data_IF_538852157101
#
_entry.id   IF_538852157101
#
_cell.length_a   1.000
_cell.length_b   1.000
_cell.length_c   1.000
_cell.angle_alpha   90.00
_cell.angle_beta   90.00
_cell.angle_gamma   90.00
#
_symmetry.space_group_name_H-M   'P 1'
#
loop_
_entity.id
_entity.type
_entity.pdbx_description
1 polymer ?
#
# COMPACT_ATOMS: atom_id res chain seq x y z
N UNK A 1 -4.45 20.05 -9.81
CA UNK A 1 -3.86 19.04 -10.29
C UNK A 1 -3.83 17.96 -8.93
N UNK A 2 -3.94 16.50 -9.64
CA UNK A 2 -4.20 15.59 -8.18
C UNK A 2 -3.02 14.57 -8.79
N UNK A 3 -2.94 14.19 -7.06
CA UNK A 3 -2.22 13.14 -7.13
C UNK A 3 -2.56 11.99 -6.55
N UNK A 4 -2.95 10.72 -7.59
CA UNK A 4 -3.92 9.57 -6.98
C UNK A 4 -2.28 8.97 -6.06
N UNK A 5 -2.38 8.57 -4.63
CA UNK A 5 -1.57 8.11 -3.62
C UNK A 5 -1.80 6.61 -3.46
N UNK A 6 -2.80 6.32 -4.24
CA UNK A 6 -3.06 4.43 -4.12
C UNK A 6 -3.85 3.80 -5.38
N UNK A 7 -2.70 3.02 -6.38
CA UNK A 7 -3.64 3.06 -7.51
C UNK A 7 -2.71 1.08 -7.87
N UNK A 8 -4.01 0.17 -8.34
CA UNK A 8 -3.44 -1.08 -8.90
C UNK A 8 -3.74 -0.87 -10.35
N UNK A 9 -2.31 -0.76 -11.01
CA UNK A 9 -2.75 -0.62 -13.04
C UNK A 9 -1.70 -1.09 -13.43
N UNK A 10 -2.03 -2.85 -13.29
CA UNK A 10 -1.12 -4.18 -13.68
C UNK A 10 -1.75 -4.52 -15.24
N UNK A 11 -0.76 -4.72 -15.76
CA UNK A 11 -1.00 -6.05 -17.27
C UNK A 11 -2.62 -6.63 -16.59
N UNK A 12 -2.71 -7.27 -15.90
CA UNK A 12 -3.24 -8.68 -15.39
C UNK A 12 -4.79 -7.83 -14.92
N UNK A 13 -4.96 -6.53 -14.89
CA UNK A 13 -6.09 -6.07 -14.14
C UNK A 13 -6.51 -5.33 -15.68
N UNK A 14 -5.93 -4.87 -16.28
CA UNK A 14 -6.13 -3.76 -17.56
C UNK A 14 -5.72 -4.00 -18.85
N UNK A 15 -6.36 -4.56 -20.00
CA UNK A 15 -5.73 -4.31 -21.21
C UNK A 15 -5.49 -3.52 -21.96
N UNK A 16 -5.56 -2.36 -21.22
CA UNK A 16 -5.20 -0.86 -21.93
C UNK A 16 -4.30 -0.07 -21.17
N UNK A 17 -3.67 -0.90 -20.03
CA UNK A 17 -2.54 0.01 -19.19
C UNK A 17 -1.97 1.24 -19.81
N UNK A 18 -1.21 0.69 -20.83
CA UNK A 18 -0.67 1.68 -21.09
C UNK A 18 -1.20 3.04 -21.91
N UNK A 19 -2.39 2.96 -22.55
CA UNK A 19 -3.19 4.09 -22.77
C UNK A 19 -3.94 4.57 -21.46
N UNK A 20 -4.48 3.94 -20.19
CA UNK A 20 -4.39 4.72 -18.78
C UNK A 20 -3.59 5.33 -18.54
N UNK A 21 -2.36 4.89 -18.15
CA UNK A 21 -1.00 5.75 -18.18
C UNK A 21 -0.54 7.06 -19.03
N UNK A 22 -0.63 6.32 -20.65
CA UNK A 22 -0.32 7.87 -21.17
C UNK A 22 -1.40 8.89 -20.64
N UNK A 23 -2.68 8.93 -20.79
CA UNK A 23 -3.81 9.68 -20.42
C UNK A 23 -3.70 10.57 -19.30
N UNK A 24 -3.09 10.17 -18.30
CA UNK A 24 -3.10 10.21 -16.37
C UNK A 24 -3.46 11.86 -16.52
N UNK A 25 -2.64 12.75 -17.31
CA UNK A 25 -2.57 14.24 -17.75
C UNK A 25 -3.86 14.84 -18.12
N UNK A 26 -4.36 14.06 -19.18
CA UNK A 26 -6.03 14.63 -19.91
C UNK A 26 -6.70 14.75 -18.87
N UNK A 27 -6.89 13.87 -17.51
CA UNK A 27 -7.53 14.15 -16.50
C UNK A 27 -7.26 14.87 -15.27
N UNK A 28 -5.71 15.61 -15.43
CA UNK A 28 -5.34 16.54 -14.01
C UNK A 28 -4.51 15.63 -13.17
N UNK A 29 -4.03 13.96 -13.61
CA UNK A 29 -3.86 13.53 -12.41
C UNK A 29 -2.15 13.55 -13.02
N UNK A 30 -1.26 14.28 -11.80
CA UNK A 30 -0.21 14.83 -12.61
C UNK A 30 0.88 13.55 -12.27
N UNK A 31 0.59 12.38 -11.29
CA UNK A 31 1.62 11.87 -10.23
C UNK A 31 0.35 10.63 -10.12
N UNK A 32 0.80 9.33 -9.93
CA UNK A 32 0.37 8.17 -9.65
C UNK A 32 1.42 7.27 -8.65
N UNK A 33 0.93 6.45 -7.24
CA UNK A 33 2.07 6.09 -6.79
C UNK A 33 0.95 4.54 -6.98
N UNK A 34 1.64 3.60 -7.78
CA UNK A 34 1.29 2.35 -7.78
C UNK A 34 1.90 1.30 -6.85
N UNK A 35 0.78 0.41 -5.98
CA UNK A 35 1.39 -0.10 -4.86
C UNK A 35 1.34 -1.63 -5.41
N UNK A 36 2.72 -2.24 -5.21
CA UNK A 36 2.95 -3.88 -5.50
C UNK A 36 2.24 -4.69 -4.43
N UNK A 37 1.87 -6.14 -4.75
CA UNK A 37 1.16 -6.77 -3.78
C UNK A 37 1.84 -8.37 -3.55
N UNK A 38 2.68 -8.53 -4.31
CA UNK A 38 3.25 -10.00 -4.61
C UNK A 38 4.56 -9.60 -5.49
N UNK A 39 5.12 -10.71 -5.71
CA UNK A 39 6.53 -10.42 -6.32
C UNK A 39 6.08 -10.66 -7.78
N UNK A 40 5.44 -10.95 -8.66
CA UNK A 40 4.97 -10.75 -9.78
C UNK A 40 4.43 -9.04 -10.04
N UNK A 41 3.64 -8.60 -9.26
CA UNK A 41 3.59 -7.24 -9.18
C UNK A 41 4.40 -5.80 -8.57
N UNK A 42 5.50 -6.31 -7.83
CA UNK A 42 6.22 -5.19 -7.66
C UNK A 42 7.75 -5.57 -8.77
N UNK A 43 8.01 -6.55 -9.42
CA UNK A 43 8.56 -6.40 -10.77
C UNK A 43 7.82 -5.48 -11.45
N UNK A 44 6.72 -5.77 -11.75
CA UNK A 44 6.09 -4.61 -12.74
C UNK A 44 6.07 -3.00 -12.27
N UNK A 45 5.92 -2.78 -11.19
CA UNK A 45 6.10 -1.87 -10.73
C UNK A 45 7.44 -1.04 -10.79
N UNK A 46 8.14 -1.44 -10.68
CA UNK A 46 9.63 -0.97 -11.27
C UNK A 46 9.82 -0.83 -12.55
N UNK A 47 9.38 -1.51 -13.36
CA UNK A 47 9.55 -1.80 -15.01
C UNK A 47 8.33 -0.02 -15.18
N UNK A 48 7.20 -0.14 -14.77
CA UNK A 48 6.67 1.06 -14.33
C UNK A 48 7.48 2.10 -14.07
N UNK A 49 8.00 2.22 -13.14
CA UNK A 49 8.48 3.61 -12.90
C UNK A 49 9.71 4.07 -13.65
N UNK A 50 10.30 3.37 -14.63
CA UNK A 50 11.27 3.35 -15.25
C UNK A 50 10.98 3.63 -16.57
N UNK A 51 9.70 3.56 -16.77
CA UNK A 51 9.01 3.84 -18.07
C UNK A 51 8.28 5.42 -17.88
N UNK A 52 7.79 5.54 -17.08
CA UNK A 52 6.77 6.79 -16.97
C UNK A 52 7.58 7.55 -15.89
N UNK A 53 7.52 8.72 -16.51
CA UNK A 53 8.20 10.07 -15.72
C UNK A 53 7.10 10.49 -13.87
N UNK A 54 5.48 10.06 -14.39
CA UNK A 54 4.72 10.68 -13.37
C UNK A 54 3.79 9.38 -12.67
N UNK A 55 4.72 8.23 -12.42
CA UNK A 55 4.40 7.16 -12.35
C UNK A 55 5.45 6.75 -11.17
N UNK A 56 5.26 6.93 -9.81
CA UNK A 56 5.93 6.14 -8.42
C UNK A 56 5.60 4.92 -7.86
N UNK A 57 6.39 3.88 -7.42
CA UNK A 57 5.61 3.23 -6.46
C UNK A 57 6.11 2.71 -5.25
N UNK A 58 5.74 1.49 -4.93
CA UNK A 58 5.62 0.93 -3.66
C UNK A 58 6.01 -0.46 -4.44
N UNK A 59 6.82 -1.28 -2.96
CA UNK A 59 7.16 -2.81 -3.37
C UNK A 59 6.64 -3.08 -1.68
N UNK A 60 5.37 -4.22 -1.71
CA UNK A 60 4.93 -4.92 -0.79
C UNK A 60 4.16 -6.23 -1.08
N UNK A 61 3.54 -6.37 -0.08
CA UNK A 61 2.94 -7.76 -0.20
C UNK A 61 2.14 -7.77 0.67
N UNK A 62 0.76 -8.18 -0.14
CA UNK A 62 -0.17 -8.11 0.29
C UNK A 62 -0.71 -9.12 1.36
N UNK A 63 -1.52 -8.78 2.62
CA UNK A 63 -1.76 -9.97 3.30
C UNK A 63 -2.97 -11.18 2.82
N UNK A 64 -3.51 -10.98 2.07
CA UNK A 64 -4.11 -11.99 1.15
C UNK A 64 -3.49 -12.67 0.18
N UNK A 65 -2.26 -12.18 -0.11
CA UNK A 65 -1.39 -12.72 -0.94
C UNK A 65 -0.51 -13.97 -0.30
N UNK A 66 -0.22 -13.89 0.99
CA UNK A 66 0.61 -14.41 2.01
C UNK A 66 1.52 -15.87 1.65
N UNK A 67 0.28 -17.02 1.12
CA UNK A 67 0.49 -18.33 0.89
C UNK A 67 1.05 -18.28 -1.22
N UNK A 68 1.55 -17.01 -0.99
CA UNK A 68 2.22 -16.76 -2.44
C UNK A 68 3.50 -16.60 -2.15
N UNK A 69 4.06 -16.35 -0.94
CA UNK A 69 5.33 -15.48 -0.78
C UNK A 69 6.29 -16.69 -0.21
N UNK A 70 7.23 -16.48 -0.87
CA UNK A 70 8.19 -17.11 -1.60
C UNK A 70 9.72 -16.82 -0.38
N UNK A 71 10.60 -17.68 -0.32
CA UNK A 71 11.98 -17.52 0.80
C UNK A 71 12.65 -16.33 -0.07
N UNK A 72 12.65 -15.60 -1.35
CA UNK A 72 13.06 -14.49 -1.92
C UNK A 72 12.59 -12.98 -1.96
N UNK A 73 11.43 -13.21 -1.88
CA UNK A 73 10.32 -12.06 -1.91
C UNK A 73 11.10 -11.03 -0.90
N UNK A 74 10.93 -11.45 0.25
CA UNK A 74 11.26 -10.25 1.17
C UNK A 74 12.69 -9.27 0.45
N UNK A 75 13.50 -10.45 0.12
CA UNK A 75 15.01 -10.17 -0.65
C UNK A 75 15.12 -8.89 -1.80
N UNK A 76 13.76 -9.54 -2.56
CA UNK A 76 13.88 -8.77 -3.51
C UNK A 76 13.09 -7.33 -3.28
N UNK A 77 12.58 -7.08 -2.30
CA UNK A 77 12.05 -5.83 -2.10
C UNK A 77 12.66 -4.97 -1.30
N UNK A 78 13.86 -5.70 -0.40
CA UNK A 78 15.06 -5.18 0.37
C UNK A 78 16.03 -4.21 -1.24
N UNK A 79 16.21 -5.49 -2.22
CA UNK A 79 17.26 -5.07 -2.92
C UNK A 79 16.84 -3.91 -3.79
N UNK A 80 15.72 -3.65 -4.01
CA UNK A 80 14.96 -2.70 -5.13
C UNK A 80 14.41 -1.78 -4.16
N UNK A 81 14.26 -1.35 -3.10
CA UNK A 81 13.84 -0.37 -2.12
C UNK A 81 14.18 1.08 -2.68
N UNK A 82 15.61 1.21 -2.59
CA UNK A 82 16.19 2.11 -3.20
C UNK A 82 16.03 2.88 -4.13
N UNK A 83 16.00 2.31 -5.52
CA UNK A 83 15.76 2.76 -6.94
C UNK A 83 14.81 3.78 -7.11
N UNK A 84 15.24 4.28 -8.19
CA UNK A 84 14.57 5.65 -8.11
C UNK A 84 12.72 5.52 -8.70
N UNK A 85 12.29 6.60 -7.93
CA UNK A 85 10.73 6.78 -7.75
C UNK A 85 10.50 5.65 -7.24
N UNK A 86 11.07 4.65 -6.49
CA UNK A 86 10.38 3.71 -5.28
C UNK A 86 10.53 4.35 -3.96
N UNK A 87 9.59 5.00 -3.79
CA UNK A 87 8.91 5.48 -2.60
C UNK A 87 8.62 4.92 -1.32
N UNK A 88 8.03 3.62 -1.08
CA UNK A 88 8.45 2.73 0.10
C UNK A 88 7.88 1.72 0.06
N UNK A 89 7.38 1.03 1.16
CA UNK A 89 6.84 -0.15 1.36
C UNK A 89 5.58 -0.40 1.05
N UNK A 90 4.71 -1.19 0.22
CA UNK A 90 3.37 -1.39 0.36
C UNK A 90 2.96 -1.35 -1.13
N UNK A 91 1.62 -2.39 -1.17
CA UNK A 91 0.72 -2.68 -0.09
C UNK A 91 1.31 -3.59 1.25
N UNK A 92 0.86 -2.99 2.24
CA UNK A 92 1.17 -4.60 3.30
C UNK A 92 0.18 -4.18 4.23
N UNK A 93 -0.32 -4.80 5.03
CA UNK A 93 -0.86 -4.93 6.26
C UNK A 93 -1.76 -5.66 6.87
N UNK A 94 -3.08 -5.84 7.33
CA UNK A 94 -4.01 -6.80 7.70
C UNK A 94 -5.36 -6.67 6.98
N UNK A 95 -5.76 -8.21 7.16
CA UNK A 95 -6.69 -8.05 6.05
C UNK A 95 -7.86 -9.34 7.46
N UNK A 96 -8.44 -9.05 7.96
CA UNK A 96 -9.19 -10.45 8.73
C UNK A 96 -10.72 -10.63 8.16
N UNK A 97 -11.26 -9.46 6.95
CA UNK A 97 -12.37 -9.76 6.50
C UNK A 97 -12.11 -11.66 5.60
N UNK A 98 -10.78 -11.36 5.03
CA UNK A 98 -11.00 -12.30 3.89
C UNK A 98 -10.21 -13.93 4.40
N UNK A 99 -9.74 -13.59 5.11
CA UNK A 99 -9.53 -14.95 5.81
C UNK A 99 -8.78 -14.67 7.62
N UNK A 100 -9.72 -15.07 8.29
CA UNK A 100 -9.12 -14.95 9.79
C UNK A 100 -8.20 -16.38 10.31
N UNK A 101 -7.92 -17.29 9.44
CA UNK A 101 -7.17 -18.18 10.16
C UNK A 101 -5.78 -17.72 9.49
N UNK A 102 -5.67 -17.10 9.15
CA UNK A 102 -3.97 -16.82 8.82
C UNK A 102 -3.81 -15.29 9.88
N UNK A 103 -4.10 -14.91 10.58
CA UNK A 103 -3.84 -13.64 11.59
C UNK A 103 -2.71 -13.03 12.06
N UNK A 104 -2.21 -14.67 12.99
CA UNK A 104 -0.97 -14.79 13.61
C UNK A 104 0.48 -14.35 11.92
N UNK A 105 -0.14 -14.80 11.03
CA UNK A 105 1.30 -15.19 9.56
C UNK A 105 1.30 -13.92 9.03
N UNK A 106 -0.33 -12.98 9.02
CA UNK A 106 -0.59 -11.73 8.52
C UNK A 106 0.38 -10.49 9.33
N UNK A 107 0.11 -10.89 10.65
CA UNK A 107 1.36 -10.12 11.81
C UNK A 107 2.75 -9.95 11.30
N UNK A 108 3.18 -11.67 11.20
CA UNK A 108 4.95 -11.55 11.08
C UNK A 108 5.48 -11.30 9.85
N UNK A 109 4.14 -11.19 8.74
CA UNK A 109 4.38 -10.96 7.73
C UNK A 109 4.63 -9.12 7.85
N UNK A 110 3.93 -8.70 8.29
CA UNK A 110 3.50 -7.10 8.68
C UNK A 110 4.56 -6.69 9.40
N UNK A 111 4.77 -7.37 10.34
CA UNK A 111 6.30 -6.91 11.44
C UNK A 111 8.16 -7.29 10.44
N UNK A 112 7.78 -8.10 9.82
CA UNK A 112 9.14 -8.17 8.98
C UNK A 112 9.02 -7.28 7.65
N UNK A 113 8.05 -6.57 6.99
CA UNK A 113 7.93 -5.31 6.22
C UNK A 113 8.01 -3.74 6.92
N UNK A 114 7.42 -3.78 8.14
CA UNK A 114 7.39 -2.69 8.92
C UNK A 114 9.55 -2.47 9.48
N UNK A 115 9.53 -3.97 10.02
CA UNK A 115 11.31 -3.51 10.05
C UNK A 115 12.25 -3.00 8.98
N UNK A 116 11.42 -3.54 7.67
CA UNK A 116 12.52 -3.32 6.80
C UNK A 116 12.41 -2.07 6.68
N UNK A 117 11.07 -1.29 6.80
CA UNK A 117 10.61 0.33 6.05
C UNK A 117 11.02 0.77 7.20
N UNK A 118 11.46 0.97 8.47
CA UNK A 118 12.38 1.34 9.66
C UNK A 118 13.81 1.42 8.93
N UNK A 119 14.34 -0.16 9.48
CA UNK A 119 15.56 0.39 8.78
C UNK A 119 16.27 1.29 7.44
N UNK A 120 15.33 1.38 6.38
CA UNK A 120 15.52 1.52 5.58
C UNK A 120 14.93 3.20 5.17
N UNK A 121 14.31 3.74 6.43
CA UNK A 121 13.69 4.84 6.53
C UNK A 121 12.09 5.22 5.01
N UNK A 122 12.12 4.48 5.22
CA UNK A 122 11.20 4.21 3.88
C UNK A 122 9.69 4.94 4.72
N UNK A 123 8.87 5.48 4.15
CA UNK A 123 6.60 5.34 4.86
C UNK A 123 6.79 4.21 4.38
N UNK A 124 5.27 4.12 4.43
CA UNK A 124 4.50 2.75 4.77
C UNK A 124 3.41 3.23 3.64
N UNK A 125 2.67 1.91 2.80
CA UNK A 125 1.45 2.03 2.86
C UNK A 125 0.94 1.11 3.14
N UNK A 126 -0.60 1.07 3.76
CA UNK A 126 -0.93 0.25 4.98
C UNK A 126 -2.48 0.01 4.56
N UNK A 127 -2.56 -1.15 4.27
CA UNK A 127 -4.43 -1.99 4.55
C UNK A 127 -4.34 -2.19 5.43
N UNK A 128 -5.85 -1.48 5.98
CA UNK A 128 -6.76 -2.29 7.06
C UNK A 128 -8.14 -2.71 7.00
N UNK A 129 -8.18 -4.00 7.22
CA UNK A 129 -9.49 -4.29 6.66
C UNK A 129 -10.58 -5.24 8.38
N UNK A 130 -11.14 -4.80 9.00
CA UNK A 130 -11.19 -5.62 10.31
C UNK A 130 -10.34 -5.91 11.11
N UNK A 131 -8.99 -5.58 11.47
CA UNK A 131 -7.99 -5.59 12.14
C UNK A 131 -7.30 -4.02 12.85
N UNK A 132 -8.27 -3.43 12.85
CA UNK A 132 -7.99 -1.95 13.41
C UNK A 132 -6.97 -1.96 14.93
N UNK A 133 -7.32 -2.91 15.71
CA UNK A 133 -7.18 -3.00 16.78
C UNK A 133 -6.06 -3.80 16.66
N UNK A 134 -5.54 -4.88 16.06
CA UNK A 134 -4.07 -5.30 15.86
C UNK A 134 -3.54 -4.71 15.03
N UNK A 135 -3.77 -3.78 14.33
CA UNK A 135 -3.14 -2.89 13.57
C UNK A 135 -2.36 -1.98 14.50
N UNK A 136 -3.29 -1.03 15.12
CA UNK A 136 -3.04 0.34 16.36
C UNK A 136 -2.01 -0.26 17.23
N UNK A 137 -2.26 -1.13 17.62
CA UNK A 137 -1.34 -1.80 18.39
C UNK A 137 0.60 -2.37 18.34
N UNK A 138 0.69 -2.63 16.48
CA UNK A 138 1.58 -3.20 16.30
C UNK A 138 2.37 -1.74 15.85
N UNK A 139 1.46 -0.74 14.95
CA UNK A 139 2.43 0.34 14.64
C UNK A 139 2.50 1.18 16.18
N UNK A 140 2.12 1.29 16.86
CA UNK A 140 2.27 1.62 18.02
C UNK A 140 4.32 1.44 18.54
N UNK A 141 4.49 0.42 17.77
CA UNK A 141 5.81 0.29 18.31
C UNK A 141 6.84 0.53 17.43
N UNK A 142 6.09 1.30 16.08
CA UNK A 142 7.24 2.15 15.40
C UNK A 142 6.89 3.60 14.84
N UNK A 143 7.77 3.77 14.89
CA UNK A 143 8.35 5.38 14.48
C UNK A 143 8.47 6.07 12.68
N UNK A 144 7.09 4.81 12.11
CA UNK A 144 6.84 5.23 10.64
C UNK A 144 6.01 6.23 10.35
N UNK A 145 6.22 7.03 9.24
CA UNK A 145 5.02 7.60 8.50
C UNK A 145 4.62 6.75 7.42
N UNK A 146 3.44 7.07 6.99
CA UNK A 146 2.98 6.23 5.91
C UNK A 146 1.41 7.27 6.03
N UNK A 147 0.64 6.08 4.98
CA UNK A 147 -0.49 6.49 4.27
C UNK A 147 -1.25 5.11 5.12
N UNK A 148 -3.19 4.76 5.86
CA UNK A 148 -3.72 3.71 5.94
C UNK A 148 -4.63 4.34 4.69
N UNK A 149 -4.45 3.01 3.63
CA UNK A 149 -5.28 3.50 2.53
C UNK A 149 -6.60 2.99 2.51
N UNK A 150 -7.33 3.58 1.34
CA UNK A 150 -9.10 3.57 1.64
C UNK A 150 -9.49 3.07 2.88
N UNK A 151 -8.95 4.31 3.93
CA UNK A 151 -9.66 4.20 5.28
C UNK A 151 -11.33 4.32 5.61
N UNK A 152 -11.74 3.65 6.28
CA UNK A 152 -13.47 3.41 5.95
C UNK A 152 -13.53 3.43 7.99
N UNK A 153 -12.84 3.69 8.49
CA UNK A 153 -12.61 3.64 10.26
C UNK A 153 -13.48 4.67 10.29
N UNK A 154 -13.81 4.65 12.13
CA UNK A 154 -14.33 5.75 12.72
C UNK A 154 -13.78 7.05 13.07
N UNK A 155 -14.21 8.42 13.76
CA UNK A 155 -13.73 9.61 13.47
C UNK A 155 -12.50 9.38 14.56
N UNK A 156 -12.62 8.48 15.69
CA UNK A 156 -11.89 7.90 17.05
C UNK A 156 -10.47 7.32 16.18
N UNK A 157 -10.66 6.66 15.47
CA UNK A 157 -9.61 5.54 14.85
C UNK A 157 -8.67 6.42 14.09
N UNK A 158 -9.38 7.25 13.12
CA UNK A 158 -8.69 8.50 12.68
C UNK A 158 -7.75 8.97 13.05
N UNK A 159 -8.10 9.88 14.38
CA UNK A 159 -7.43 10.57 15.27
C UNK A 159 -6.09 9.52 16.03
N UNK A 160 -6.56 8.34 16.01
CA UNK A 160 -5.56 7.63 16.76
C UNK A 160 -4.50 7.44 15.42
N UNK A 161 -4.39 6.86 14.14
CA UNK A 161 -3.42 7.17 13.47
C UNK A 161 -2.74 8.11 12.90
N UNK A 162 -3.57 9.39 13.19
CA UNK A 162 -3.07 10.42 12.91
C UNK A 162 -1.89 11.34 13.76
N UNK A 163 -2.49 10.62 15.41
CA UNK A 163 -1.47 11.06 16.40
C UNK A 163 0.33 10.09 16.07
N UNK A 164 0.05 8.77 15.69
CA UNK A 164 0.42 8.07 15.34
C UNK A 164 1.47 8.49 14.19
N UNK A 165 1.52 9.81 13.28
CA UNK A 165 1.57 10.22 11.98
C UNK A 165 1.88 9.86 10.72
N UNK A 166 0.37 8.99 10.79
CA UNK A 166 -0.13 8.10 9.22
C UNK A 166 -1.16 9.22 8.70
N UNK A 167 -1.41 8.96 7.30
CA UNK A 167 -2.07 10.26 6.94
C UNK A 167 -3.36 8.93 6.54
N UNK A 168 -4.79 9.75 6.11
CA UNK A 168 -5.59 8.47 5.94
C UNK A 168 -6.44 9.23 4.17
N UNK A 169 -5.91 7.84 3.57
CA UNK A 169 -6.51 7.44 2.11
C UNK A 169 -8.18 7.23 2.17
N UNK A 170 -8.65 8.47 1.58
CA UNK A 170 -9.75 8.27 1.18
C UNK A 170 -9.84 8.57 0.02
N UNK A 171 -11.12 7.34 -0.83
CA UNK A 171 -11.17 7.16 -2.03
C UNK A 171 -12.80 7.42 -2.72
N UNK A 172 -13.19 6.55 -3.79
CA UNK A 172 -14.32 6.63 -3.89
C UNK A 172 -15.47 5.99 -2.81
N UNK A 173 -14.76 4.87 -2.31
CA UNK A 173 -16.13 4.74 -1.30
C UNK A 173 -16.89 5.85 -0.13
N UNK A 174 -16.15 6.84 -0.14
CA UNK A 174 -17.06 8.26 0.53
C UNK A 174 -18.30 8.68 -0.52
N UNK A 175 -18.20 8.44 -1.54
CA UNK A 175 -19.79 8.53 -2.19
C UNK A 175 -20.90 7.55 -1.80
N UNK A 176 -20.61 6.69 -1.68
CA UNK A 176 -21.34 5.64 -1.24
C UNK A 176 -22.43 5.99 -0.08
N UNK A 177 -23.58 5.30 -0.30
CA UNK A 177 -24.87 6.43 0.35
C UNK A 177 -24.53 6.05 1.53
N UNK A 178 -23.82 4.60 2.46
CA UNK A 178 -23.65 3.39 3.26
C UNK A 178 -22.00 4.03 4.09
N UNK A 179 -21.65 4.55 3.05
CA UNK A 179 -20.23 5.53 3.83
C UNK A 179 -20.53 6.02 5.60
N UNK A 180 -19.72 5.57 6.49
CA UNK A 180 -19.80 6.29 7.58
C UNK A 180 -18.50 7.24 7.34
N UNK A 181 -18.14 7.68 6.43
CA UNK A 181 -17.24 8.52 6.17
C UNK A 181 -17.96 10.31 6.09
N UNK A 182 -17.21 10.93 6.88
CA UNK A 182 -18.31 12.73 6.82
C UNK A 182 -18.04 13.10 5.40
#
# INVERSE_FOLDING_TARGET
>A
MFTDTHCHIFKEDYENQEEILKNLNKNNIKRIIINGYNDKTNKEVINLTKKYKNVYGTLGFHPNNINELMPDSLKFIEENINKDKILGIGEIGLDYYRNKENKEKQKELLIKLLNLATTYNKPVIIHNRESTDDLLKLLKEYNLKGIIHSFSGSYETAIEFIKLGYKLGINGIVTFKNSKLP
#
